data_IF_833820635351
#
_entry.id   IF_833820635351
#
_cell.length_a   1.000
_cell.length_b   1.000
_cell.length_c   1.000
_cell.angle_alpha   90.00
_cell.angle_beta   90.00
_cell.angle_gamma   90.00
#
_symmetry.space_group_name_H-M   'P 1'
#
loop_
_entity.id
_entity.type
_entity.pdbx_description
1 polymer ?
#
# COMPACT_ATOMS: atom_id res chain seq x y z
N UNK A 1 -35.30 12.29 -40.85
CA UNK A 1 -33.69 12.21 -41.01
C UNK A 1 -33.12 13.65 -40.66
N UNK A 2 -33.55 14.54 -40.37
CA UNK A 2 -32.85 15.94 -39.77
C UNK A 2 -32.60 16.04 -38.21
N UNK A 3 -33.63 15.23 -37.55
CA UNK A 3 -33.84 15.24 -36.47
C UNK A 3 -32.57 14.30 -35.80
N UNK A 4 -32.42 12.81 -36.48
CA UNK A 4 -31.47 12.17 -35.98
C UNK A 4 -30.07 12.45 -36.11
N UNK A 5 -29.78 13.45 -36.84
CA UNK A 5 -28.44 14.26 -37.08
C UNK A 5 -28.30 14.52 -35.83
N UNK A 6 -29.48 15.93 -35.63
CA UNK A 6 -29.36 17.25 -34.66
C UNK A 6 -28.98 16.21 -32.99
N UNK A 7 -29.72 15.02 -32.58
CA UNK A 7 -29.67 13.94 -31.62
C UNK A 7 -28.06 13.68 -31.55
N UNK A 8 -27.73 12.84 -32.44
CA UNK A 8 -25.98 12.56 -32.79
C UNK A 8 -25.18 14.25 -32.78
N UNK A 9 -25.13 15.23 -33.15
CA UNK A 9 -24.38 16.46 -32.96
C UNK A 9 -24.77 16.83 -31.58
N UNK A 10 -25.72 16.62 -30.82
CA UNK A 10 -26.03 17.19 -29.69
C UNK A 10 -25.04 15.99 -28.60
N UNK A 11 -25.36 14.64 -29.08
CA UNK A 11 -24.39 13.71 -28.18
C UNK A 11 -22.87 13.79 -28.35
N UNK A 12 -22.68 14.20 -29.48
CA UNK A 12 -21.00 14.37 -30.01
C UNK A 12 -20.31 15.65 -29.38
N UNK A 13 -21.14 16.70 -28.79
CA UNK A 13 -21.18 18.10 -28.08
C UNK A 13 -20.92 17.49 -26.54
N UNK A 14 -21.70 16.87 -26.45
CA UNK A 14 -21.81 16.29 -24.64
C UNK A 14 -20.83 15.46 -24.54
N UNK A 15 -20.44 14.60 -25.12
CA UNK A 15 -19.30 13.79 -25.26
C UNK A 15 -17.71 14.51 -24.85
N UNK A 16 -18.15 16.06 -24.94
CA UNK A 16 -16.76 16.66 -25.04
C UNK A 16 -17.11 17.93 -24.02
N UNK A 17 -17.77 17.52 -23.04
CA UNK A 17 -18.48 18.27 -22.47
C UNK A 17 -18.98 19.88 -22.51
N UNK A 18 -19.13 20.04 -23.86
CA UNK A 18 -19.58 20.94 -24.41
C UNK A 18 -21.59 21.40 -24.29
N UNK A 19 -21.81 21.44 -22.96
CA UNK A 19 -23.30 21.29 -22.81
C UNK A 19 -24.21 23.04 -23.61
N UNK A 20 -23.28 23.87 -23.94
CA UNK A 20 -23.34 25.02 -23.97
C UNK A 20 -23.71 24.42 -25.96
N UNK A 21 -22.79 24.02 -26.36
CA UNK A 21 -23.00 23.65 -27.63
C UNK A 21 -24.09 22.56 -28.26
N UNK A 22 -24.17 21.65 -27.49
CA UNK A 22 -25.20 21.07 -27.06
C UNK A 22 -26.72 21.38 -27.06
N UNK A 23 -27.16 22.35 -26.37
CA UNK A 23 -28.08 23.59 -26.25
C UNK A 23 -28.57 23.85 -27.45
N UNK A 24 -27.62 24.21 -28.20
CA UNK A 24 -27.63 24.67 -29.75
C UNK A 24 -28.26 23.38 -30.67
N UNK A 25 -28.17 22.47 -30.47
CA UNK A 25 -28.60 21.43 -31.52
C UNK A 25 -29.95 20.45 -31.04
N UNK A 26 -30.02 21.36 -29.38
CA UNK A 26 -31.72 20.33 -28.81
C UNK A 26 -32.95 21.47 -28.89
N UNK A 27 -32.33 22.53 -29.36
CA UNK A 27 -33.48 23.57 -29.48
C UNK A 27 -34.89 22.77 -30.18
N UNK A 28 -35.69 23.87 -29.66
CA UNK A 28 -37.19 23.84 -30.23
C UNK A 28 -37.32 24.04 -31.67
N UNK A 29 -38.53 23.59 -32.67
CA UNK A 29 -38.17 23.38 -34.32
C UNK A 29 -38.51 25.06 -35.00
N UNK A 30 -39.31 26.09 -33.48
CA UNK A 30 -39.24 27.81 -33.98
C UNK A 30 -37.78 28.08 -33.59
N UNK A 31 -37.10 27.86 -32.99
CA UNK A 31 -35.88 28.50 -32.76
C UNK A 31 -34.58 28.42 -33.29
N UNK A 32 -34.64 27.25 -34.37
CA UNK A 32 -33.59 27.03 -35.44
C UNK A 32 -33.09 28.05 -36.22
N UNK A 33 -33.87 28.95 -36.57
CA UNK A 33 -33.70 29.94 -37.34
C UNK A 33 -32.88 31.32 -36.53
N UNK A 34 -33.18 30.96 -35.17
CA UNK A 34 -32.71 32.15 -34.15
C UNK A 34 -31.33 31.49 -34.13
N UNK A 35 -30.76 30.37 -33.78
CA UNK A 35 -29.39 29.80 -33.36
C UNK A 35 -28.64 29.26 -34.45
N UNK A 36 -29.46 29.45 -35.73
CA UNK A 36 -28.81 29.01 -37.51
C UNK A 36 -27.27 29.60 -37.21
N UNK A 37 -26.67 30.55 -37.46
CA UNK A 37 -25.50 31.16 -37.27
C UNK A 37 -24.69 30.41 -35.93
N UNK A 38 -25.12 30.66 -34.84
CA UNK A 38 -24.53 29.80 -33.72
C UNK A 38 -24.16 28.01 -33.83
N UNK A 39 -25.27 27.65 -34.75
CA UNK A 39 -25.18 26.53 -34.97
C UNK A 39 -24.33 26.24 -35.76
N UNK A 40 -23.80 26.29 -37.14
CA UNK A 40 -23.13 26.52 -38.43
C UNK A 40 -21.78 26.81 -37.71
N UNK A 41 -21.48 27.74 -36.50
CA UNK A 41 -19.76 27.94 -36.11
C UNK A 41 -19.61 26.85 -35.12
N UNK A 42 -20.72 26.06 -34.71
CA UNK A 42 -20.58 25.04 -34.01
C UNK A 42 -20.35 23.82 -34.62
N UNK A 43 -20.47 23.50 -35.71
CA UNK A 43 -20.32 22.47 -36.44
C UNK A 43 -19.02 22.81 -37.15
N UNK A 44 -18.33 24.02 -37.26
CA UNK A 44 -16.91 24.25 -37.68
C UNK A 44 -15.82 23.46 -36.25
N UNK A 45 -16.69 24.12 -35.28
CA UNK A 45 -15.27 23.52 -34.09
C UNK A 45 -15.98 22.67 -33.31
N UNK A 46 -16.90 21.79 -33.28
CA UNK A 46 -17.02 20.59 -33.17
C UNK A 46 -15.90 19.31 -33.19
N UNK A 47 -15.34 19.43 -34.26
CA UNK A 47 -14.45 18.39 -34.83
C UNK A 47 -13.20 18.43 -34.62
N UNK A 48 -12.80 20.02 -34.17
CA UNK A 48 -11.66 20.47 -33.76
C UNK A 48 -10.88 20.52 -32.07
N UNK A 49 -12.58 20.39 -31.36
CA UNK A 49 -12.15 20.29 -29.67
C UNK A 49 -11.78 18.56 -29.96
N UNK A 50 -10.16 18.41 -29.00
CA UNK A 50 -10.17 17.39 -28.59
C UNK A 50 -11.32 16.71 -27.64
N UNK A 51 -11.23 15.19 -27.57
CA UNK A 51 -12.01 14.64 -26.17
C UNK A 51 -11.50 14.85 -25.15
N UNK A 52 -11.92 15.48 -24.01
CA UNK A 52 -11.20 15.63 -23.11
C UNK A 52 -11.18 14.65 -22.13
N UNK A 53 -9.58 14.51 -21.56
CA UNK A 53 -9.08 13.38 -20.98
C UNK A 53 -9.46 13.62 -19.35
N UNK A 54 -9.84 12.16 -18.69
CA UNK A 54 -10.70 12.57 -17.65
C UNK A 54 -9.49 13.04 -16.54
N UNK A 55 -9.81 14.14 -15.37
CA UNK A 55 -8.42 14.14 -14.15
C UNK A 55 -8.87 13.75 -12.90
N UNK A 56 -7.99 13.84 -12.05
CA UNK A 56 -8.22 13.54 -10.96
C UNK A 56 -9.25 14.34 -10.09
N UNK A 57 -8.55 15.64 -10.32
CA UNK A 57 -9.36 16.61 -9.90
C UNK A 57 -11.16 16.83 -10.34
N UNK A 58 -11.43 16.27 -11.11
CA UNK A 58 -12.77 16.83 -12.40
C UNK A 58 -13.76 16.16 -11.34
N UNK A 59 -14.70 16.78 -11.01
CA UNK A 59 -16.41 16.60 -10.33
C UNK A 59 -16.65 15.12 -10.67
N UNK A 60 -17.23 14.09 -10.42
CA UNK A 60 -17.64 13.58 -11.09
C UNK A 60 -19.29 13.20 -12.10
N UNK A 61 -19.59 14.77 -11.84
CA UNK A 61 -20.96 14.92 -12.27
C UNK A 61 -20.77 15.36 -13.99
N UNK A 62 -19.35 15.02 -14.37
CA UNK A 62 -19.05 15.68 -15.70
C UNK A 62 -18.79 13.99 -16.28
N UNK A 63 -18.48 13.14 -15.68
CA UNK A 63 -18.24 11.64 -16.16
C UNK A 63 -18.68 11.02 -15.60
N UNK A 64 -19.37 10.76 -15.14
CA UNK A 64 -20.77 9.57 -14.16
C UNK A 64 -21.94 10.50 -15.18
N UNK A 65 -22.97 9.08 -15.03
CA UNK A 65 -24.19 9.25 -14.93
C UNK A 65 -25.15 10.38 -13.74
N UNK A 66 -25.66 11.30 -14.17
CA UNK A 66 -26.16 12.20 -13.30
C UNK A 66 -27.12 11.57 -11.98
N UNK A 67 -27.78 10.26 -12.90
CA UNK A 67 -28.49 9.71 -11.46
C UNK A 67 -27.66 9.05 -9.99
N UNK A 68 -26.38 9.43 -10.10
CA UNK A 68 -25.60 8.26 -9.75
C UNK A 68 -25.01 9.32 -8.74
N UNK A 69 -24.78 10.53 -9.06
CA UNK A 69 -24.13 11.77 -8.48
C UNK A 69 -24.58 12.44 -7.39
N UNK A 70 -25.79 12.35 -6.97
CA UNK A 70 -26.47 12.88 -6.10
C UNK A 70 -25.91 11.47 -4.92
N UNK A 71 -26.07 10.65 -5.13
CA UNK A 71 -25.70 9.26 -4.04
C UNK A 71 -24.42 9.44 -3.64
N UNK A 72 -23.66 9.73 -4.52
CA UNK A 72 -22.35 9.93 -4.05
C UNK A 72 -21.77 10.88 -3.51
N UNK A 73 -22.62 11.96 -3.43
CA UNK A 73 -22.24 13.37 -3.23
C UNK A 73 -23.02 13.07 -1.47
N UNK A 74 -23.91 12.47 -1.60
CA UNK A 74 -24.55 12.37 0.06
C UNK A 74 -23.30 11.44 1.34
N UNK A 75 -22.34 10.94 0.03
CA UNK A 75 -21.08 9.89 0.84
C UNK A 75 -20.29 10.72 0.62
N UNK A 76 -20.16 12.08 0.24
CA UNK A 76 -18.64 12.89 0.24
C UNK A 76 -17.75 12.54 -0.77
N UNK A 77 -18.58 11.87 -1.95
CA UNK A 77 -17.39 11.93 -2.82
C UNK A 77 -18.23 13.10 -4.10
N UNK A 78 -16.87 13.80 -4.47
CA UNK A 78 -17.50 14.76 -5.01
C UNK A 78 -16.45 14.85 -6.67
N UNK A 79 -15.50 14.25 -6.59
CA UNK A 79 -14.21 14.15 -7.45
C UNK A 79 -13.66 12.77 -7.43
N UNK A 80 -13.48 12.45 -9.38
CA UNK A 80 -12.74 10.88 -9.78
C UNK A 80 -11.80 10.67 -8.56
N UNK A 81 -11.16 11.63 -7.78
CA UNK A 81 -9.73 11.22 -6.98
C UNK A 81 -10.85 10.23 -5.34
N UNK A 82 -11.75 11.19 -5.02
CA UNK A 82 -12.23 10.92 -4.32
C UNK A 82 -13.32 9.61 -4.22
N UNK A 83 -13.29 8.61 -5.01
CA UNK A 83 -14.33 8.12 -6.04
C UNK A 83 -13.00 6.98 -6.02
N UNK A 84 -11.73 7.03 -6.67
CA UNK A 84 -11.11 6.08 -6.48
C UNK A 84 -9.93 5.55 -5.34
N UNK A 85 -10.30 6.57 -3.97
CA UNK A 85 -9.81 6.00 -3.28
C UNK A 85 -10.46 5.32 -2.64
N UNK A 86 -12.00 5.33 -1.87
CA UNK A 86 -13.04 4.74 -1.00
C UNK A 86 -13.20 3.42 -1.83
N UNK A 87 -13.21 2.92 -2.86
CA UNK A 87 -14.33 2.13 -3.89
C UNK A 87 -14.10 1.17 -4.48
N UNK A 88 -12.83 1.27 -5.66
CA UNK A 88 -12.10 -0.07 -6.13
C UNK A 88 -11.70 -1.14 -5.85
N UNK A 89 -11.06 -0.94 -4.47
CA UNK A 89 -10.26 -1.96 -3.19
C UNK A 89 -11.31 -3.20 -3.13
N UNK A 90 -12.79 -2.87 -2.85
CA UNK A 90 -13.63 -3.89 -2.49
C UNK A 90 -14.86 -4.62 -3.18
N UNK A 91 -14.92 -5.92 -3.23
CA UNK A 91 -15.45 -6.86 -4.40
C UNK A 91 -17.07 -6.24 -3.50
N UNK A 92 -17.87 -6.02 -4.46
CA UNK A 92 -19.26 -5.52 -4.21
C UNK A 92 -19.39 -4.27 -3.22
N UNK A 93 -18.34 -3.35 -3.46
CA UNK A 93 -18.35 -2.02 -2.62
C UNK A 93 -19.59 -1.04 -2.68
N UNK A 94 -20.21 -1.00 -3.98
CA UNK A 94 -21.49 -0.79 -3.90
C UNK A 94 -22.53 -0.28 -3.02
N UNK A 95 -22.40 -1.91 -2.19
CA UNK A 95 -23.36 -2.62 -0.93
C UNK A 95 -23.35 -1.45 -0.12
N UNK A 96 -22.33 -0.92 0.27
CA UNK A 96 -21.78 0.16 1.68
C UNK A 96 -22.68 1.41 1.15
N UNK A 97 -23.04 2.15 0.26
CA UNK A 97 -23.34 3.14 -0.42
C UNK A 97 -25.09 2.83 -1.33
N UNK A 98 -26.10 2.65 0.16
CA UNK A 98 -27.36 2.92 -0.29
C UNK A 98 -28.16 3.77 -1.36
N UNK A 99 -28.70 2.89 -2.48
CA UNK A 99 -29.43 3.85 -3.31
C UNK A 99 -27.80 3.29 -4.66
N UNK A 100 -26.77 2.84 -4.90
CA UNK A 100 -25.87 2.30 -5.80
C UNK A 100 -26.24 0.96 -6.17
N UNK A 101 -26.69 0.79 -7.23
CA UNK A 101 -27.39 -0.21 -7.78
C UNK A 101 -26.18 -0.92 -8.66
N UNK A 102 -26.13 -2.06 -8.54
CA UNK A 102 -24.70 -3.34 -9.16
C UNK A 102 -24.75 -2.98 -10.57
N UNK A 103 -25.84 -2.44 -11.30
CA UNK A 103 -25.29 -1.68 -12.39
C UNK A 103 -24.60 -0.68 -12.88
N UNK A 104 -24.82 0.29 -12.02
CA UNK A 104 -24.27 1.76 -11.72
C UNK A 104 -22.29 1.45 -11.80
N UNK A 105 -22.48 0.33 -10.58
CA UNK A 105 -21.28 -0.09 -9.75
C UNK A 105 -20.39 -0.60 -11.16
N UNK A 106 -21.05 -1.69 -11.58
CA UNK A 106 -20.24 -2.04 -13.16
C UNK A 106 -19.79 -1.16 -13.89
N UNK A 107 -20.58 0.09 -14.03
CA UNK A 107 -20.70 1.42 -15.40
C UNK A 107 -19.38 1.80 -14.76
N UNK A 108 -19.03 2.53 -13.34
CA UNK A 108 -18.32 2.60 -12.98
C UNK A 108 -16.80 2.07 -13.05
N UNK A 109 -17.05 0.69 -12.86
CA UNK A 109 -15.51 -0.41 -12.92
C UNK A 109 -15.60 -0.04 -14.28
N UNK A 110 -16.22 -0.28 -15.42
CA UNK A 110 -15.66 -0.20 -16.68
C UNK A 110 -15.25 1.14 -16.85
N UNK A 111 -15.68 2.31 -16.55
CA UNK A 111 -15.27 3.48 -16.62
C UNK A 111 -13.51 3.56 -16.63
N UNK A 112 -13.24 3.44 -14.70
CA UNK A 112 -11.88 3.24 -14.85
C UNK A 112 -11.21 1.99 -15.39
N UNK A 113 -11.52 0.99 -15.78
CA UNK A 113 -10.97 0.27 -16.70
C UNK A 113 -10.56 0.88 -17.81
N UNK A 114 -11.70 1.53 -18.89
CA UNK A 114 -11.02 2.21 -19.65
C UNK A 114 -9.59 3.06 -19.39
N UNK A 115 -9.65 3.99 -18.41
CA UNK A 115 -8.73 5.10 -17.75
C UNK A 115 -7.91 4.20 -16.73
N UNK A 116 -7.05 3.76 -17.06
CA UNK A 116 -5.87 3.29 -15.92
C UNK A 116 -4.84 4.16 -15.64
N UNK A 117 -4.83 4.85 -16.84
CA UNK A 117 -3.96 6.52 -16.20
C UNK A 117 -4.39 7.12 -15.07
N UNK A 118 -5.61 7.50 -15.40
CA UNK A 118 -6.02 8.22 -14.09
C UNK A 118 -6.52 7.37 -12.67
N UNK A 119 -6.82 6.52 -12.73
CA UNK A 119 -6.50 5.40 -11.75
C UNK A 119 -4.92 5.42 -10.71
N UNK A 120 -4.16 5.29 -11.87
CA UNK A 120 -3.00 5.78 -11.33
C UNK A 120 -2.47 6.88 -10.88
N UNK A 121 -2.62 7.78 -11.51
CA UNK A 121 -2.45 9.67 -10.84
C UNK A 121 -3.51 9.48 -9.73
N UNK A 122 -4.41 9.29 -9.69
CA UNK A 122 -5.22 9.11 -7.94
C UNK A 122 -4.62 8.68 -7.49
N UNK A 123 -3.89 7.18 -7.61
CA UNK A 123 -3.06 6.03 -6.57
C UNK A 123 -2.04 7.16 -6.32
N UNK A 124 -1.46 7.84 -6.96
CA UNK A 124 -0.17 8.46 -6.93
C UNK A 124 -0.61 9.71 -5.38
N UNK A 125 -2.07 10.21 -5.99
CA UNK A 125 -2.39 11.70 -5.38
C UNK A 125 -2.68 10.91 -3.14
N UNK A 126 -2.70 9.91 -3.56
CA UNK A 126 -3.57 9.14 -2.18
C UNK A 126 -2.18 8.47 -1.50
N UNK A 127 -1.08 8.11 -2.28
CA UNK A 127 -0.26 7.90 -1.39
C UNK A 127 0.15 8.72 -0.76
N UNK A 128 0.49 10.53 -1.21
CA UNK A 128 0.32 12.25 -0.81
C UNK A 128 -0.37 12.47 0.57
N UNK A 129 -1.76 11.62 0.27
CA UNK A 129 -2.72 12.08 1.79
C UNK A 129 -2.66 11.24 2.59
N UNK A 130 -2.22 10.16 2.56
CA UNK A 130 -1.69 9.33 4.15
C UNK A 130 -1.05 8.47 3.80
N UNK A 131 0.05 8.29 4.16
CA UNK A 131 1.37 7.32 3.99
C UNK A 131 1.01 6.11 4.59
N UNK A 132 1.04 4.81 3.84
CA UNK A 132 0.64 3.84 4.36
C UNK A 132 1.98 3.89 5.57
N UNK A 133 1.72 3.13 7.11
CA UNK A 133 2.12 3.32 7.99
C UNK A 133 3.57 2.38 7.81
N UNK A 134 3.00 1.25 7.04
CA UNK A 134 3.69 -0.06 6.87
C UNK A 134 3.99 -0.11 5.29
N UNK A 135 5.83 0.19 5.16
CA UNK A 135 6.54 0.45 4.32
C UNK A 135 7.58 -0.10 3.85
N UNK A 136 7.96 -1.19 2.58
CA UNK A 136 9.80 -1.78 3.12
C UNK A 136 10.93 -1.07 3.39
N UNK A 137 11.65 -1.51 3.92
CA UNK A 137 12.97 -0.60 4.82
C UNK A 137 13.46 0.86 4.11
N UNK A 138 13.65 -0.05 2.46
CA UNK A 138 14.05 1.15 1.88
C UNK A 138 13.11 2.67 2.04
N UNK A 139 11.72 2.44 1.82
CA UNK A 139 10.94 3.62 2.02
C UNK A 139 10.46 4.34 3.59
N UNK A 140 11.12 3.54 4.71
CA UNK A 140 10.62 4.08 6.04
C UNK A 140 11.46 5.62 6.09
N UNK A 141 10.33 5.92 6.68
CA UNK A 141 10.59 7.18 7.11
C UNK A 141 9.97 7.50 8.50
N UNK A 142 10.88 7.34 9.51
CA UNK A 142 10.48 7.43 10.72
C UNK A 142 10.00 8.73 11.61
N UNK A 143 8.87 8.61 11.91
CA UNK A 143 8.85 9.88 12.51
C UNK A 143 9.46 10.83 13.52
N UNK A 144 10.09 11.89 13.52
CA UNK A 144 11.21 12.56 14.49
C UNK A 144 10.95 11.79 16.06
N UNK A 145 9.38 11.68 16.45
CA UNK A 145 9.00 12.00 17.70
C UNK A 145 9.24 10.51 18.49
N UNK A 146 9.61 8.83 17.06
CA UNK A 146 9.75 8.03 17.46
C UNK A 146 10.68 7.42 17.03
N UNK A 147 11.75 8.47 16.26
CA UNK A 147 12.99 7.51 15.69
C UNK A 147 14.41 7.66 16.27
N UNK A 148 13.86 7.45 18.03
CA UNK A 148 14.79 7.09 18.88
C UNK A 148 16.26 8.47 19.12
N UNK A 149 16.11 9.32 18.24
CA UNK A 149 17.29 10.78 18.78
C UNK A 149 16.70 10.49 20.16
N UNK A 150 15.92 10.50 20.83
CA UNK A 150 15.61 10.46 22.24
C UNK A 150 15.35 9.25 23.33
N UNK A 151 15.44 7.94 22.26
CA UNK A 151 15.16 7.24 23.43
C UNK A 151 15.04 6.89 24.59
N UNK A 152 14.47 6.17 25.57
CA UNK A 152 15.09 6.18 26.89
C UNK A 152 15.95 5.12 26.86
N UNK A 153 16.03 4.39 26.14
CA UNK A 153 17.79 3.36 26.36
C UNK A 153 18.53 3.60 26.04
N UNK A 154 18.52 5.22 24.91
CA UNK A 154 19.37 4.87 24.31
C UNK A 154 20.47 5.99 25.12
N UNK A 155 22.29 5.34 24.84
CA UNK A 155 23.60 5.73 25.22
C UNK A 155 24.00 7.17 25.27
N UNK A 156 24.36 8.20 26.38
CA UNK A 156 24.82 9.41 25.34
C UNK A 156 25.47 9.50 24.37
N UNK A 157 25.35 10.64 23.24
CA UNK A 157 25.68 10.39 21.95
C UNK A 157 27.17 10.56 21.91
N UNK A 158 28.56 11.09 23.13
CA UNK A 158 29.72 11.44 23.07
C UNK A 158 30.12 9.48 23.69
N UNK A 159 29.23 8.57 24.11
CA UNK A 159 30.04 7.46 24.54
C UNK A 159 29.99 7.09 23.20
N UNK A 160 28.96 7.11 21.71
CA UNK A 160 28.07 6.19 20.87
C UNK A 160 29.35 6.11 19.99
N UNK A 161 29.88 4.71 19.50
CA UNK A 161 30.94 4.39 18.40
C UNK A 161 30.28 5.06 17.04
N UNK A 162 29.17 4.82 16.86
CA UNK A 162 28.26 4.64 15.65
C UNK A 162 28.29 6.49 15.42
N UNK A 163 28.21 6.80 13.90
CA UNK A 163 27.86 8.06 13.38
C UNK A 163 26.17 8.07 13.62
N UNK A 164 25.61 6.94 14.11
CA UNK A 164 24.22 7.12 13.86
C UNK A 164 23.57 8.22 15.18
N UNK A 165 22.63 9.22 14.07
CA UNK A 165 21.59 9.75 15.14
C UNK A 165 20.45 9.43 15.33
N UNK A 166 19.89 8.29 15.13
CA UNK A 166 18.69 7.56 15.00
C UNK A 166 18.20 6.30 15.10
N UNK A 167 17.55 5.36 15.35
CA UNK A 167 17.42 4.11 15.57
C UNK A 167 17.51 3.82 13.58
N UNK A 168 17.14 3.91 13.01
CA UNK A 168 17.08 3.75 11.41
C UNK A 168 18.60 3.58 11.30
N UNK A 169 19.46 4.50 11.43
CA UNK A 169 21.16 4.71 10.99
C UNK A 169 21.59 3.86 12.04
N UNK A 170 21.46 3.50 13.47
CA UNK A 170 22.32 2.54 13.97
C UNK A 170 22.05 1.02 13.06
N UNK A 171 20.72 0.48 13.12
CA UNK A 171 20.58 -0.61 12.82
C UNK A 171 21.41 -0.99 10.67
N UNK A 172 21.07 0.32 10.52
CA UNK A 172 22.16 0.18 9.16
C UNK A 172 23.32 -0.40 9.15
N UNK A 173 23.67 0.87 9.76
CA UNK A 173 25.23 0.33 10.56
C UNK A 173 25.42 -1.44 11.01
N UNK A 174 24.12 -1.75 11.64
CA UNK A 174 24.71 -3.38 11.93
C UNK A 174 24.53 -3.88 10.67
N UNK A 175 23.47 -3.94 9.73
CA UNK A 175 23.42 -4.77 8.65
C UNK A 175 24.90 -4.42 7.62
N UNK A 176 25.52 -3.68 7.47
CA UNK A 176 26.43 -3.30 6.66
C UNK A 176 28.05 -3.92 7.37
N UNK A 177 27.94 -4.59 8.14
CA UNK A 177 29.18 -5.05 8.80
C UNK A 177 28.76 -6.73 8.32
N UNK A 178 27.37 -7.15 7.43
CA UNK A 178 27.53 -8.36 7.15
C UNK A 178 27.21 -8.12 5.73
N UNK A 179 28.79 -9.41 5.29
CA UNK A 179 29.19 -9.34 3.58
C UNK A 179 28.46 -10.06 3.23
N UNK A 180 27.45 -11.39 3.13
CA UNK A 180 26.73 -11.94 2.47
C UNK A 180 25.49 -11.78 2.46
N UNK A 181 24.81 -10.90 1.55
CA UNK A 181 24.18 -10.61 0.23
C UNK A 181 22.80 -11.57 1.08
N UNK A 182 22.86 -13.10 1.27
CA UNK A 182 21.58 -12.99 1.85
C UNK A 182 21.27 -12.96 3.11
N UNK A 183 22.48 -13.34 3.78
CA UNK A 183 22.16 -13.20 5.75
C UNK A 183 21.94 -11.66 5.96
N UNK A 184 22.17 -10.77 5.08
CA UNK A 184 22.23 -9.32 5.13
C UNK A 184 20.68 -9.04 4.72
N UNK A 185 19.95 -9.78 3.94
CA UNK A 185 18.77 -9.54 3.62
C UNK A 185 17.62 -10.29 5.00
N UNK A 186 17.52 -11.41 4.98
CA UNK A 186 17.49 -12.25 6.08
C UNK A 186 17.65 -11.25 7.34
N UNK A 187 18.66 -10.48 7.98
CA UNK A 187 18.53 -9.74 9.40
C UNK A 187 17.66 -8.48 9.12
N UNK A 188 18.06 -8.15 7.76
CA UNK A 188 16.92 -6.59 7.33
C UNK A 188 16.00 -6.63 7.46
N UNK A 189 15.04 -8.27 7.31
CA UNK A 189 13.51 -8.86 7.23
C UNK A 189 13.32 -8.80 8.58
N UNK A 190 13.96 -8.80 9.89
CA UNK A 190 13.89 -9.45 10.86
C UNK A 190 13.95 -7.85 11.86
N UNK A 191 14.60 -7.28 11.69
CA UNK A 191 14.88 -5.85 12.03
C UNK A 191 13.58 -4.65 11.50
N UNK A 192 13.43 -4.98 10.39
CA UNK A 192 12.15 -4.21 9.23
C UNK A 192 10.77 -3.95 9.97
N UNK A 193 10.60 -5.60 10.33
CA UNK A 193 9.30 -6.28 10.85
C UNK A 193 9.22 -5.85 12.29
N UNK A 194 10.17 -5.66 13.47
CA UNK A 194 10.38 -5.23 14.69
C UNK A 194 10.34 -3.41 14.03
N UNK A 195 11.40 -2.75 13.57
CA UNK A 195 10.86 -1.64 13.46
C UNK A 195 9.55 -0.83 13.33
N UNK A 196 9.04 -1.25 12.36
CA UNK A 196 7.52 -0.88 11.49
C UNK A 196 6.55 -1.08 12.76
N UNK A 197 6.82 -2.50 13.52
CA UNK A 197 6.16 -2.77 14.83
C UNK A 197 6.22 -1.79 16.00
N UNK A 198 7.49 -1.27 15.85
CA UNK A 198 7.23 -0.33 17.34
C UNK A 198 6.95 1.34 16.85
N UNK A 199 7.26 1.56 15.80
CA UNK A 199 6.86 2.92 15.13
C UNK A 199 5.00 2.48 15.16
N UNK A 200 4.64 1.93 14.72
CA UNK A 200 3.13 1.89 13.78
C UNK A 200 2.36 1.04 15.21
N UNK A 201 2.67 0.36 15.93
CA UNK A 201 1.39 -0.55 16.74
C UNK A 201 1.96 0.28 18.35
N UNK A 202 2.98 0.49 18.82
CA UNK A 202 3.55 0.61 20.31
C UNK A 202 3.54 2.52 20.13
N UNK A 203 3.81 3.09 18.81
CA UNK A 203 4.20 4.14 18.66
C UNK A 203 5.52 4.81 18.99
N UNK A 204 6.31 3.93 19.65
CA UNK A 204 7.61 4.02 19.97
C UNK A 204 9.10 3.38 19.78
N UNK A 205 10.10 4.57 19.64
CA UNK A 205 11.17 4.16 19.29
C UNK A 205 11.72 2.56 19.90
N UNK A 206 12.88 2.46 19.21
CA UNK A 206 13.43 0.88 18.96
C UNK A 206 14.04 1.01 20.33
N UNK A 207 14.93 2.15 20.29
CA UNK A 207 15.68 2.53 21.27
C UNK A 207 14.97 3.13 22.96
N UNK A 208 13.45 2.46 22.80
CA UNK A 208 12.74 2.74 24.08
C UNK A 208 12.29 1.79 24.57
N UNK A 209 12.45 0.27 23.85
CA UNK A 209 11.45 -0.73 24.23
C UNK A 209 11.92 -1.36 25.15
N UNK A 210 11.03 -1.93 25.62
CA UNK A 210 11.05 -2.31 27.10
C UNK A 210 11.00 -4.09 27.23
N UNK A 211 11.04 -4.80 28.00
CA UNK A 211 11.17 -6.34 28.44
C UNK A 211 9.39 -6.46 27.84
N UNK A 212 8.72 -5.95 28.13
CA UNK A 212 7.12 -6.15 28.32
C UNK A 212 7.04 -6.06 26.82
N UNK A 213 7.51 -5.07 25.95
CA UNK A 213 7.17 -4.40 24.49
C UNK A 213 8.08 -5.90 23.74
N UNK A 214 8.78 -6.63 24.43
CA UNK A 214 9.68 -7.98 23.34
C UNK A 214 8.73 -8.94 23.74
N UNK A 215 8.19 -8.73 24.82
CA UNK A 215 7.24 -10.17 25.28
C UNK A 215 5.76 -9.92 24.25
N UNK A 216 5.42 -8.72 24.41
CA UNK A 216 4.10 -8.05 23.09
C UNK A 216 4.42 -8.66 21.38
N UNK A 217 5.63 -8.06 21.37
CA UNK A 217 6.08 -8.32 19.80
C UNK A 217 6.18 -10.21 19.50
N UNK A 218 6.93 -10.96 20.57
CA UNK A 218 6.39 -12.05 20.38
C UNK A 218 5.60 -12.75 20.04
N UNK A 219 3.69 -12.07 20.75
CA UNK A 219 2.99 -12.07 20.96
C UNK A 219 2.39 -11.87 19.75
N UNK A 220 3.08 -10.88 19.40
CA UNK A 220 1.95 -10.43 17.99
C UNK A 220 2.78 -11.27 16.56
N UNK A 221 4.22 -12.04 16.86
CA UNK A 221 4.83 -13.11 15.77
C UNK A 221 3.93 -13.93 15.52
N UNK A 222 3.26 -14.22 16.52
CA UNK A 222 1.94 -16.12 16.43
C UNK A 222 0.57 -14.76 15.64
N UNK A 223 0.31 -13.91 16.34
CA UNK A 223 -0.49 -13.51 15.42
C UNK A 223 -0.73 -11.58 14.92
N UNK A 224 -0.15 -11.64 14.12
CA UNK A 224 0.05 -10.29 13.23
C UNK A 224 -1.40 -9.54 13.11
N UNK A 225 -1.69 -8.52 14.18
CA UNK A 225 -2.94 -7.77 13.65
C UNK A 225 -2.84 -6.36 13.86
N UNK A 226 -3.52 -5.40 13.28
CA UNK A 226 -4.91 -5.99 12.59
C UNK A 226 -4.46 -6.49 11.12
N UNK A 227 -4.36 -7.62 10.72
CA UNK A 227 -4.33 -8.95 9.75
C UNK A 227 -3.80 -7.86 7.98
N UNK A 228 -4.98 -7.17 7.62
CA UNK A 228 -5.04 -6.17 6.66
C UNK A 228 -3.58 -5.22 6.92
N UNK A 229 -3.10 -4.90 7.68
CA UNK A 229 -1.80 -4.05 8.10
C UNK A 229 -0.96 -5.08 7.64
N UNK A 230 -0.60 -5.87 7.86
CA UNK A 230 0.72 -6.85 8.55
C UNK A 230 0.73 -8.05 7.20
N UNK A 231 -0.28 -8.67 6.74
CA UNK A 231 -0.16 -9.60 6.58
C UNK A 231 -0.71 -9.91 4.78
N UNK A 232 -0.31 -10.21 3.79
CA UNK A 232 -0.71 -10.60 2.48
C UNK A 232 0.35 -11.49 2.06
N UNK A 233 -0.37 -12.08 1.02
CA UNK A 233 0.57 -12.95 -0.06
C UNK A 233 1.66 -12.56 -0.24
N UNK A 234 2.51 -13.11 -0.81
CA UNK A 234 4.13 -12.68 -0.91
C UNK A 234 3.83 -11.50 -2.38
N UNK A 235 4.11 -10.64 -2.30
CA UNK A 235 4.68 -9.22 -3.10
C UNK A 235 5.82 -8.89 -3.20
N UNK A 236 6.12 -8.72 -4.51
CA UNK A 236 7.08 -7.60 -4.78
C UNK A 236 7.69 -6.64 -3.71
N UNK A 237 8.84 -5.71 -3.37
CA UNK A 237 8.81 -5.15 -2.26
C UNK A 237 8.10 -3.40 -2.97
N UNK A 238 8.78 -3.27 -4.06
CA UNK A 238 7.89 -2.27 -5.04
C UNK A 238 6.23 -2.29 -5.02
N UNK A 239 5.86 -3.36 -4.92
CA UNK A 239 4.12 -3.42 -4.82
C UNK A 239 3.45 -2.55 -3.62
N UNK A 240 2.61 -1.69 -4.20
CA UNK A 240 2.02 -1.18 -2.93
C UNK A 240 0.73 -2.17 -1.67
N UNK A 241 0.78 -3.16 -2.32
CA UNK A 241 0.25 -4.30 -1.47
C UNK A 241 1.27 -5.09 -1.02
N UNK A 242 2.54 -4.13 -0.86
CA UNK A 242 3.68 -5.46 -0.17
C UNK A 242 2.94 -5.37 1.46
N UNK A 243 2.84 -6.49 2.29
CA UNK A 243 3.09 -6.67 4.00
C UNK A 243 4.47 -7.20 4.43
N UNK A 244 4.96 -6.96 5.25
CA UNK A 244 6.14 -7.70 6.02
C UNK A 244 5.98 -8.87 7.01
N UNK A 245 4.66 -9.29 6.76
CA UNK A 245 3.89 -11.09 6.61
C UNK A 245 3.81 -11.56 6.08
N UNK A 246 3.78 -12.94 5.25
CA UNK A 246 2.81 -14.03 4.57
C UNK A 246 1.78 -14.56 5.42
N UNK A 247 1.91 -14.68 6.60
CA UNK A 247 1.08 -15.18 7.30
C UNK A 247 1.85 -14.97 9.02
N UNK A 248 1.07 -15.72 10.23
CA UNK A 248 1.25 -16.08 11.25
C UNK A 248 3.17 -16.52 10.93
N UNK A 249 3.96 -16.86 12.12
CA UNK A 249 5.21 -17.51 12.04
C UNK A 249 5.05 -18.67 12.76
N UNK A 250 5.98 -19.68 12.75
CA UNK A 250 6.01 -20.97 13.29
C UNK A 250 6.86 -20.61 14.33
N UNK A 251 6.70 -21.36 15.02
CA UNK A 251 7.46 -21.26 16.81
C UNK A 251 9.12 -20.87 16.34
N UNK A 252 9.65 -22.05 15.55
CA UNK A 252 11.11 -22.11 14.90
C UNK A 252 11.39 -20.67 14.42
N UNK A 253 10.23 -20.13 13.47
CA UNK A 253 10.78 -18.56 12.92
C UNK A 253 10.83 -17.72 13.68
N UNK A 254 10.10 -17.91 14.58
CA UNK A 254 9.83 -16.37 15.63
C UNK A 254 11.18 -16.96 16.90
N UNK A 255 11.48 -18.27 16.88
CA UNK A 255 12.87 -18.57 18.15
C UNK A 255 13.75 -17.59 17.07
N UNK A 256 14.14 -17.93 15.24
CA UNK A 256 14.93 -17.80 14.75
C UNK A 256 14.92 -15.66 14.96
N UNK A 257 13.75 -15.22 14.90
CA UNK A 257 13.72 -13.89 14.29
C UNK A 257 14.30 -13.40 15.82
N UNK A 258 13.87 -13.81 16.69
CA UNK A 258 14.28 -13.11 18.43
C UNK A 258 15.49 -13.39 18.99
N UNK A 259 16.08 -14.99 18.56
CA UNK A 259 17.79 -14.58 17.97
C UNK A 259 18.30 -13.59 17.24
N UNK A 260 18.29 -13.08 15.95
CA UNK A 260 18.67 -11.89 15.12
C UNK A 260 18.33 -10.89 15.77
N UNK A 261 17.33 -10.62 16.33
CA UNK A 261 17.09 -8.67 16.83
C UNK A 261 18.05 -8.96 18.30
N UNK A 262 18.09 -10.29 18.84
CA UNK A 262 18.83 -10.69 20.21
C UNK A 262 20.40 -10.01 19.73
N UNK A 263 20.59 -10.58 18.99
CA UNK A 263 22.52 -10.59 18.54
C UNK A 263 22.54 -8.85 17.90
N UNK A 264 21.31 -7.96 17.46
CA UNK A 264 21.03 -7.51 16.84
C UNK A 264 21.54 -6.03 17.88
N UNK A 265 20.50 -6.16 18.81
CA UNK A 265 20.81 -5.54 20.41
C UNK A 265 21.94 -5.58 21.02
N UNK A 266 22.40 -6.65 20.94
CA UNK A 266 23.87 -6.95 21.52
C UNK A 266 25.32 -6.07 20.88
N UNK A 267 24.87 -5.52 19.40
CA UNK A 267 25.79 -5.18 18.92
C UNK A 267 25.50 -3.59 18.85
N UNK A 268 24.73 -3.46 19.06
CA UNK A 268 24.27 -1.62 19.74
C UNK A 268 24.84 -1.29 21.30
N UNK A 269 24.64 -2.49 22.04
CA UNK A 269 25.03 -1.89 22.59
C UNK A 269 26.71 -1.86 23.11
N UNK A 270 26.99 -3.12 22.19
CA UNK A 270 28.59 -2.99 22.04
C UNK A 270 29.60 -1.95 21.34
N UNK A 271 28.42 -1.11 20.56
CA UNK A 271 29.22 0.21 20.06
C UNK A 271 28.26 1.02 21.16
N UNK A 272 27.85 1.24 22.20
CA UNK A 272 27.38 1.93 23.20
C UNK A 272 26.48 2.93 22.57
N UNK A 273 25.32 2.55 21.88
CA UNK A 273 24.52 3.00 21.10
C UNK A 273 23.31 2.88 22.22
N UNK A 274 23.40 1.20 22.53
CA UNK A 274 21.87 1.55 23.43
C UNK A 274 22.30 0.95 24.64
N UNK A 275 21.58 1.16 25.71
CA UNK A 275 21.88 1.02 27.78
C UNK A 275 21.52 -1.00 27.84
N UNK A 276 20.50 -1.35 27.29
CA UNK A 276 19.88 -2.43 27.31
C UNK A 276 18.82 -3.46 26.14
N UNK A 277 19.39 -4.66 26.39
CA UNK A 277 18.54 -5.65 25.21
C UNK A 277 17.17 -5.71 25.87
N UNK A 278 16.21 -5.67 25.36
CA UNK A 278 14.90 -5.78 25.66
C UNK A 278 14.82 -7.92 25.24
N UNK A 279 15.14 -8.06 24.39
CA UNK A 279 15.23 -9.51 23.78
C UNK A 279 16.36 -10.45 24.65
N UNK A 280 16.90 -9.99 26.11
CA UNK A 280 17.61 -10.71 26.23
C UNK A 280 16.99 -11.52 27.21
N UNK A 281 16.77 -12.78 27.11
CA UNK A 281 16.87 -13.78 27.95
C UNK A 281 14.78 -14.49 27.17
N UNK A 282 14.86 -13.64 26.10
CA UNK A 282 13.44 -14.29 26.09
C UNK A 282 13.23 -15.56 25.38
N UNK A 283 12.44 -16.69 25.57
CA UNK A 283 12.59 -17.95 25.18
C UNK A 283 11.23 -18.45 24.17
N UNK A 284 11.37 -19.13 23.29
CA UNK A 284 9.66 -19.72 22.48
C UNK A 284 9.44 -21.08 22.83
N UNK A 285 8.01 -21.31 23.49
CA UNK A 285 7.88 -22.36 23.79
C UNK A 285 7.53 -23.08 22.42
N UNK A 286 7.95 -24.32 22.29
CA UNK A 286 7.21 -25.41 21.14
C UNK A 286 8.23 -24.98 19.98
N UNK A 287 9.42 -23.98 20.03
CA UNK A 287 10.43 -24.32 19.06
C UNK A 287 11.33 -25.38 19.16
N UNK A 288 12.21 -26.21 18.47
CA UNK A 288 12.74 -27.03 18.34
C UNK A 288 14.33 -26.84 19.32
N UNK A 289 14.99 -27.61 19.57
CA UNK A 289 16.35 -27.50 20.09
C UNK A 289 16.89 -27.60 18.55
N UNK A 290 17.77 -26.68 17.80
CA UNK A 290 18.12 -27.15 16.73
C UNK A 290 19.50 -28.03 17.13
N UNK A 291 19.47 -29.24 16.83
CA UNK A 291 20.03 -30.54 16.87
C UNK A 291 19.56 -31.56 16.33
N UNK A 292 17.88 -31.65 15.82
CA UNK A 292 18.07 -32.48 15.05
C UNK A 292 17.61 -32.24 13.42
N UNK A 293 18.63 -32.33 12.74
CA UNK A 293 17.93 -32.32 11.20
C UNK A 293 16.78 -33.17 10.86
N UNK A 294 15.75 -32.77 10.61
CA UNK A 294 14.49 -34.03 10.14
C UNK A 294 15.35 -34.96 8.93
N UNK A 295 15.79 -36.02 9.35
CA UNK A 295 16.08 -36.77 8.24
C UNK A 295 15.01 -37.83 8.02
N UNK A 296 13.57 -37.60 8.08
CA UNK A 296 12.82 -37.61 7.16
C UNK A 296 12.75 -37.80 5.90
N UNK A 297 13.86 -36.98 5.39
CA UNK A 297 13.48 -36.32 3.75
C UNK A 297 15.02 -36.68 3.50
N UNK A 298 15.56 -37.01 4.25
CA UNK A 298 16.78 -37.89 3.36
C UNK A 298 16.36 -39.30 2.49
N UNK A 299 17.00 -39.58 2.00
CA UNK A 299 16.72 -41.01 0.81
C UNK A 299 17.74 -41.69 1.88
N UNK A 300 16.90 -43.20 1.67
CA UNK A 300 17.39 -43.98 2.62
C UNK A 300 18.38 -44.53 1.65
N UNK A 301 19.35 -45.40 2.07
CA UNK A 301 20.55 -46.16 1.11
C UNK A 301 19.79 -46.97 0.31
N UNK A 302 19.25 -47.57 0.21
CA UNK A 302 17.99 -47.81 -1.02
C UNK A 302 17.50 -47.29 -1.98
N UNK A 303 16.99 -45.99 -1.38
CA UNK A 303 16.52 -45.17 -2.45
C UNK A 303 17.89 -44.18 -3.76
N UNK A 304 19.02 -44.48 -2.54
CA UNK A 304 20.26 -44.07 -3.51
C UNK A 304 20.79 -44.82 -4.08
N UNK A 305 20.82 -46.13 -4.32
CA UNK A 305 21.36 -47.33 -5.16
C UNK A 305 20.58 -46.88 -6.82
N UNK A 306 18.97 -46.76 -5.87
CA UNK A 306 17.89 -46.79 -7.27
C UNK A 306 18.58 -45.69 -8.07
N UNK A 307 18.56 -44.28 -7.55
CA UNK A 307 18.81 -43.47 -8.54
C UNK A 307 20.29 -43.70 -9.66
N UNK A 308 21.49 -43.73 -9.07
CA UNK A 308 22.66 -44.37 -9.39
C UNK A 308 22.61 -45.39 -10.85
N UNK A 309 21.47 -46.09 -10.51
CA UNK A 309 20.97 -47.03 -11.45
C UNK A 309 20.49 -47.36 -13.07
N UNK A 310 20.10 -45.83 -12.77
CA UNK A 310 19.20 -45.70 -13.88
C UNK A 310 20.00 -44.38 -14.94
N UNK A 311 21.68 -44.76 -14.78
CA UNK A 311 22.24 -43.98 -16.30
C UNK A 311 22.33 -45.49 -17.25
#
# INVERSE_FOLDING_TARGET
>A
MIGRIRRQLAGFALSRHRADLARLFRCAVGERTLYRKAATRALDILPTIAVPQPQVSDPIGAWLPSRVVPVLHQYGIRTLADLTVRIPRRRRWWRAIPGLGVRSARHIETFFATHPVLTERARALIVVATPDPVVPWENIRVPHCVDGSRGTFRAPRSMCALEANNDYQAISAWLDRHEAAETRRAYRREAERLLLWAVVERSKALSSLTSEDATAYRAFLRHPAPRARWVAPARPRSSSEWRPFTGALSPDSIAYALSVLSAMFRFLIEQRYLLANPFAGLRVRGAQRNGELDISRAFTAGEWELIRTNC
#
